data_IF_578179186467
#
_entry.id   IF_578179186467
#
_cell.length_a   1.000
_cell.length_b   1.000
_cell.length_c   1.000
_cell.angle_alpha   90.00
_cell.angle_beta   90.00
_cell.angle_gamma   90.00
#
_symmetry.space_group_name_H-M   'P 1'
#
loop_
_entity.id
_entity.type
_entity.pdbx_description
1 polymer ?
#
# COMPACT_ATOMS: atom_id res chain seq x y z
N UNK A 1 -10.55 -16.46 0.94
CA UNK A 1 -9.96 -14.95 1.64
C UNK A 1 -9.49 -14.06 0.45
N UNK A 2 -10.01 -13.13 0.19
CA UNK A 2 -9.27 -12.07 -1.17
C UNK A 2 -7.98 -12.07 -0.09
N UNK A 3 -6.69 -12.04 -0.90
CA UNK A 3 -5.53 -11.98 -0.25
C UNK A 3 -5.73 -9.88 -0.61
N UNK A 4 -5.63 -9.00 -0.23
CA UNK A 4 -5.35 -7.58 -0.50
C UNK A 4 -3.85 -7.08 0.00
N UNK A 5 -3.11 -6.61 -0.74
CA UNK A 5 -2.41 -5.79 -0.84
C UNK A 5 -2.28 -4.52 -0.34
N UNK A 6 -2.40 -4.34 1.25
CA UNK A 6 -2.40 -2.78 1.48
C UNK A 6 -1.32 -1.84 2.21
N UNK A 7 -1.12 -0.77 1.60
CA UNK A 7 0.12 -0.30 2.23
C UNK A 7 -0.53 0.68 3.46
N UNK A 8 -0.71 0.93 4.47
CA UNK A 8 -0.84 2.14 5.54
C UNK A 8 0.70 3.17 5.45
N UNK A 9 -0.04 4.16 5.64
CA UNK A 9 0.53 5.55 5.35
C UNK A 9 -0.05 6.91 6.76
N UNK A 10 0.47 7.88 5.96
CA UNK A 10 -0.28 8.97 6.84
C UNK A 10 -0.73 10.05 6.26
N UNK A 11 -1.56 10.78 6.42
CA UNK A 11 -2.54 11.77 5.72
C UNK A 11 -2.04 12.42 5.32
N UNK A 12 -1.00 13.31 5.87
CA UNK A 12 0.40 14.23 5.93
C UNK A 12 1.02 14.01 4.23
N UNK A 13 1.80 12.44 4.24
CA UNK A 13 2.04 11.90 3.09
C UNK A 13 0.90 11.99 1.64
N UNK A 14 -0.34 11.71 1.78
CA UNK A 14 -0.86 11.27 1.30
C UNK A 14 -1.24 12.07 -0.03
N UNK A 15 -0.52 13.68 -0.38
CA UNK A 15 -0.29 14.57 -1.33
C UNK A 15 0.92 14.54 -1.85
N UNK A 16 1.91 13.98 -1.53
CA UNK A 16 3.25 13.56 -1.75
C UNK A 16 3.11 12.18 -2.81
N UNK A 17 2.44 10.97 -2.37
CA UNK A 17 2.21 10.09 -2.62
C UNK A 17 1.36 10.29 -3.89
N UNK A 18 0.37 10.82 -4.01
CA UNK A 18 -0.75 11.51 -4.93
C UNK A 18 -0.07 11.62 -6.01
N UNK A 19 1.02 12.80 -5.81
CA UNK A 19 1.66 13.22 -6.92
C UNK A 19 2.97 12.61 -7.49
N UNK A 20 3.02 11.11 -6.64
CA UNK A 20 4.37 10.86 -7.18
C UNK A 20 4.42 9.28 -7.40
N UNK A 21 3.44 8.81 -6.58
CA UNK A 21 3.18 6.92 -5.89
C UNK A 21 3.71 6.59 -4.99
N UNK A 22 3.51 5.42 -4.74
CA UNK A 22 4.19 4.60 -3.22
C UNK A 22 5.47 4.67 -3.79
N UNK A 23 6.90 5.24 -3.28
CA UNK A 23 8.14 5.20 -3.59
C UNK A 23 8.96 3.97 -2.59
N UNK A 24 9.89 3.13 -3.36
CA UNK A 24 10.72 2.71 -2.49
C UNK A 24 11.37 3.30 -1.09
N UNK A 25 11.47 4.67 -1.24
CA UNK A 25 12.13 5.76 -0.47
C UNK A 25 13.58 5.20 -0.80
N UNK A 26 14.43 4.96 0.92
CA UNK A 26 15.56 4.58 1.74
C UNK A 26 15.63 2.87 1.56
N UNK A 27 14.61 2.43 1.00
CA UNK A 27 14.19 0.89 1.35
C UNK A 27 14.41 0.56 -0.18
N UNK A 28 14.68 -0.85 -0.07
CA UNK A 28 14.89 -1.48 -1.34
C UNK A 28 13.33 -1.55 -2.62
N UNK A 29 12.30 -2.16 -1.34
CA UNK A 29 11.26 -2.31 -1.61
C UNK A 29 10.02 -1.74 -1.17
N UNK A 30 8.94 -1.48 -1.38
CA UNK A 30 7.43 -1.32 -1.05
C UNK A 30 6.85 -2.34 -0.55
N UNK A 31 6.71 -2.29 0.76
CA UNK A 31 6.47 -3.06 1.38
C UNK A 31 4.55 -3.18 1.82
N UNK A 32 3.84 -4.28 1.74
CA UNK A 32 2.41 -4.22 1.39
C UNK A 32 2.19 -5.66 2.88
N UNK A 33 2.29 -5.47 4.13
CA UNK A 33 1.63 -6.26 5.23
C UNK A 33 0.28 -7.12 4.75
N UNK A 34 0.39 -8.56 4.58
CA UNK A 34 -0.45 -9.41 3.90
C UNK A 34 -1.56 -8.95 4.88
N UNK A 35 -3.07 -8.82 4.67
CA UNK A 35 -4.18 -8.56 5.59
C UNK A 35 -4.76 -6.95 5.80
N UNK A 36 -5.99 -6.78 6.07
CA UNK A 36 -5.79 -5.59 6.81
C UNK A 36 -5.64 -5.71 8.35
N UNK A 37 -5.06 -4.50 8.72
CA UNK A 37 -4.93 -4.84 10.33
C UNK A 37 -6.55 -5.08 10.84
N UNK A 38 -6.39 -5.50 11.91
CA UNK A 38 -8.05 -5.35 12.71
C UNK A 38 -8.15 -4.18 12.99
N UNK A 39 -9.10 -4.00 13.26
CA UNK A 39 -9.22 -2.33 14.29
C UNK A 39 -9.30 -3.01 15.29
N UNK A 40 -8.67 -1.98 16.18
CA UNK A 40 -8.27 -2.58 17.76
C UNK A 40 -7.12 -3.77 17.98
N UNK A 41 -6.24 -4.02 16.85
CA UNK A 41 -5.22 -5.12 16.73
C UNK A 41 -3.70 -4.25 16.79
N UNK A 42 -3.84 -2.98 16.01
CA UNK A 42 -2.57 -1.98 15.81
C UNK A 42 -2.13 -1.54 17.19
N UNK A 43 -1.09 -2.79 17.73
CA UNK A 43 0.24 -2.32 18.04
C UNK A 43 1.21 -1.56 17.64
N UNK A 44 1.53 -0.27 18.16
CA UNK A 44 2.23 0.71 17.78
C UNK A 44 2.73 1.43 16.58
N UNK A 45 1.88 1.96 15.93
CA UNK A 45 1.77 2.70 14.75
C UNK A 45 0.83 4.09 14.82
N UNK A 46 0.96 4.92 16.11
CA UNK A 46 -0.19 5.70 16.72
C UNK A 46 -0.53 7.02 14.98
N UNK A 47 -0.18 7.18 14.02
CA UNK A 47 -0.54 8.13 13.04
C UNK A 47 -1.25 7.48 12.12
N UNK A 48 -1.09 5.83 11.79
CA UNK A 48 -1.44 5.32 10.41
C UNK A 48 -2.70 5.61 10.30
N UNK A 49 -3.44 6.94 9.78
CA UNK A 49 -5.03 6.61 8.89
C UNK A 49 -5.35 6.68 7.61
N UNK A 50 -4.06 6.41 7.10
CA UNK A 50 -4.58 5.99 5.45
C UNK A 50 -4.38 4.46 5.06
N UNK A 51 -5.49 3.94 4.18
CA UNK A 51 -4.79 2.58 3.35
C UNK A 51 -4.72 3.21 1.92
N UNK A 52 -3.98 2.30 1.90
CA UNK A 52 -3.77 2.44 -0.10
C UNK A 52 -3.79 1.23 -0.31
N UNK A 53 -4.73 0.50 -1.30
CA UNK A 53 -5.29 -0.54 -1.87
C UNK A 53 -4.57 -0.85 -3.16
N UNK A 54 -3.57 -1.72 -3.36
CA UNK A 54 -3.28 -1.68 -5.09
C UNK A 54 -4.10 -3.12 -5.41
N UNK A 55 -4.51 -2.68 -7.14
CA UNK A 55 -4.34 -3.42 -8.10
C UNK A 55 -3.37 -3.96 -8.38
N UNK A 56 -3.67 -5.34 -7.64
CA UNK A 56 -2.54 -6.65 -7.82
C UNK A 56 -2.27 -7.52 -9.28
N UNK A 57 -3.89 -7.27 -9.84
CA UNK A 57 -4.10 -7.84 -11.10
C UNK A 57 -3.32 -7.56 -12.22
N UNK A 58 -3.43 -5.62 -12.15
CA UNK A 58 -3.34 -4.82 -12.99
C UNK A 58 -2.02 -4.50 -13.28
N UNK A 59 -1.37 -4.47 -11.56
CA UNK A 59 0.07 -4.30 -11.89
C UNK A 59 0.49 -5.49 -12.43
N UNK A 60 0.36 -7.33 -12.34
CA UNK A 60 1.20 -8.19 -12.47
C UNK A 60 0.97 -8.21 -14.18
N UNK A 61 -0.17 -7.91 -14.74
CA UNK A 61 -0.90 -7.65 -15.96
C UNK A 61 1.09 -7.07 -16.86
N UNK A 62 0.78 -5.47 -16.55
CA UNK A 62 1.14 -4.91 -16.70
C UNK A 62 2.69 -4.93 -16.55
N UNK A 63 3.37 -5.84 -15.58
CA UNK A 63 4.83 -6.37 -15.53
C UNK A 63 5.57 -6.02 -14.43
N UNK A 64 4.82 -5.30 -13.29
CA UNK A 64 5.33 -5.10 -11.81
C UNK A 64 5.65 -6.39 -10.91
N UNK A 65 6.53 -6.98 -10.56
CA UNK A 65 7.35 -7.43 -10.03
C UNK A 65 6.92 -7.42 -8.37
N UNK A 66 5.62 -8.64 -7.82
CA UNK A 66 5.57 -8.92 -6.62
C UNK A 66 6.00 -9.82 -6.23
N UNK A 67 7.05 -9.99 -4.92
CA UNK A 67 7.42 -10.74 -4.17
C UNK A 67 6.63 -11.12 -2.48
N UNK A 68 6.99 -12.43 -2.04
CA UNK A 68 6.36 -12.35 -0.89
C UNK A 68 7.46 -13.24 0.21
N UNK A 69 7.92 -12.20 1.15
CA UNK A 69 8.88 -12.16 2.01
C UNK A 69 8.42 -13.60 3.07
N UNK A 70 9.67 -14.39 4.05
CA UNK A 70 9.18 -15.36 4.64
C UNK A 70 8.42 -15.05 5.40
N UNK A 71 8.07 -13.69 6.60
CA UNK A 71 7.10 -13.21 6.98
C UNK A 71 5.63 -12.85 6.30
N UNK A 72 5.51 -13.23 5.12
CA UNK A 72 4.28 -13.04 4.59
C UNK A 72 3.81 -11.69 3.71
N UNK A 73 5.36 -10.95 4.21
CA UNK A 73 4.61 -9.50 3.75
C UNK A 73 4.84 -9.53 2.26
N UNK A 74 3.99 -8.33 1.38
CA UNK A 74 4.23 -8.57 -0.10
C UNK A 74 5.12 -7.19 -0.87
N UNK A 75 6.44 -7.59 -1.13
CA UNK A 75 7.00 -6.71 -1.90
C UNK A 75 7.05 -6.18 -3.23
N UNK A 76 7.41 -5.08 -3.20
CA UNK A 76 7.95 -4.78 -5.11
C UNK A 76 8.93 -4.06 -4.83
N UNK A 77 9.91 -3.67 -5.87
CA UNK A 77 10.58 -2.67 -6.36
C UNK A 77 10.05 -1.45 -7.08
N UNK A 78 8.31 -2.06 -7.24
CA UNK A 78 7.81 -1.15 -8.79
C UNK A 78 8.56 -1.02 -9.58
N UNK A 79 8.43 0.14 -10.26
CA UNK A 79 8.84 0.02 -12.01
C UNK A 79 9.69 1.53 -11.51
N UNK A 80 11.30 1.15 -11.64
CA UNK A 80 12.17 2.38 -11.19
C UNK A 80 12.16 2.99 -9.57
N UNK A 81 12.11 1.87 -8.63
CA UNK A 81 11.60 2.24 -7.16
C UNK A 81 10.24 3.03 -6.69
N UNK A 82 9.32 2.83 -8.07
CA UNK A 82 8.34 4.16 -7.53
C UNK A 82 6.73 2.81 -7.87
N UNK A 83 5.66 2.54 -7.35
CA UNK A 83 4.48 2.24 -7.39
C UNK A 83 3.53 3.00 -8.14
N UNK A 84 3.37 3.63 -9.30
CA UNK A 84 2.32 4.60 -10.05
C UNK A 84 0.92 4.77 -9.57
N UNK A 85 0.56 5.48 -9.39
CA UNK A 85 -0.96 5.91 -8.92
C UNK A 85 -1.89 5.27 -9.84
N UNK A 86 -1.68 4.87 -10.64
CA UNK A 86 -2.71 4.31 -11.87
C UNK A 86 -2.84 2.63 -11.13
N UNK A 87 -1.77 2.27 -10.75
CA UNK A 87 -2.20 1.18 -9.63
C UNK A 87 -3.13 1.15 -8.21
N UNK A 88 -3.63 2.09 -8.03
CA UNK A 88 -4.22 1.94 -6.46
C UNK A 88 -5.76 1.70 -7.01
N UNK A 89 -6.36 0.75 -6.52
CA UNK A 89 -7.10 0.30 -6.62
C UNK A 89 -8.46 1.04 -6.16
N UNK A 90 -8.25 1.73 -4.83
CA UNK A 90 -8.77 2.31 -3.98
C UNK A 90 -7.86 3.08 -2.20
N UNK A 91 -8.23 4.46 -2.04
CA UNK A 91 -8.15 4.62 -0.77
C UNK A 91 -8.59 4.73 0.43
N UNK A 92 -8.45 4.45 1.81
CA UNK A 92 -9.63 4.73 2.25
C UNK A 92 -8.85 5.23 3.53
N UNK A 93 -9.80 5.70 5.24
CA UNK A 93 -9.28 5.94 5.91
C UNK A 93 -8.99 4.49 6.89
N UNK A 94 -7.83 4.58 7.78
CA UNK A 94 -7.89 3.86 8.70
C UNK A 94 -9.40 3.73 9.56
N UNK A 95 -9.38 4.56 10.28
CA UNK A 95 -10.61 4.60 11.21
C UNK A 95 -12.00 5.07 9.92
N UNK A 96 -12.90 4.12 10.81
CA UNK A 96 -14.29 3.85 9.94
C UNK A 96 -14.01 4.18 8.57
N UNK A 97 -12.88 3.30 7.62
CA UNK A 97 -12.78 3.14 6.24
C UNK A 97 -13.65 3.74 5.13
N UNK A 98 -13.75 4.86 5.46
CA UNK A 98 -13.92 6.11 4.60
C UNK A 98 -13.50 6.60 3.44
N UNK A 99 -13.87 5.86 2.02
CA UNK A 99 -13.14 6.49 1.38
C UNK A 99 -12.68 7.67 0.68
N UNK A 100 -11.66 7.68 0.07
CA UNK A 100 -10.39 9.06 -0.05
C UNK A 100 -10.42 8.77 -1.72
N UNK A 101 -10.97 10.28 -1.91
CA UNK A 101 -11.20 9.75 -3.71
C UNK A 101 -9.49 10.47 -3.90
N UNK A 102 -9.40 10.33 -5.04
CA UNK A 102 -8.31 10.95 -5.78
C UNK A 102 -7.89 10.83 -7.67
#
# INVERSE_FOLDING_TARGET
MKKVCVHGTYRKNLESILGSGLKCMKRLHVHFPCGLPIDGEVISGNDINVLIFLDVRKALEEGMKLYISDNKVILTEGFKGVVPLKYFEKIESWHGRQPIFF
#
